data_IF_336881377884
#
_entry.id   IF_336881377884
#
_cell.length_a   1.000
_cell.length_b   1.000
_cell.length_c   1.000
_cell.angle_alpha   90.00
_cell.angle_beta   90.00
_cell.angle_gamma   90.00
#
_symmetry.space_group_name_H-M   'P 1'
#
loop_
_entity.id
_entity.type
_entity.pdbx_description
1 polymer ?
#
# COMPACT_ATOMS: atom_id res chain seq x y z
N UNK A 1 -13.26 6.50 -1.13
CA UNK A 1 -13.99 7.65 -1.68
C UNK A 1 -13.39 7.72 -3.31
N UNK A 2 -14.22 7.46 -4.70
CA UNK A 2 -13.96 8.04 -5.59
C UNK A 2 -13.55 9.35 -5.65
N UNK A 3 -12.48 9.97 -6.61
CA UNK A 3 -12.13 11.50 -6.12
C UNK A 3 -12.66 12.04 -6.79
N UNK A 4 -13.36 13.25 -5.53
CA UNK A 4 -14.08 14.09 -6.11
C UNK A 4 -13.25 14.74 -7.41
N UNK A 5 -13.21 14.78 -8.43
CA UNK A 5 -12.78 15.58 -9.51
C UNK A 5 -12.48 17.14 -9.15
N UNK A 6 -13.30 17.23 -8.14
CA UNK A 6 -13.08 19.07 -8.05
C UNK A 6 -12.16 19.40 -6.27
N UNK A 7 -12.02 18.66 -5.85
CA UNK A 7 -11.02 18.33 -4.84
C UNK A 7 -9.45 18.60 -5.85
N UNK A 8 -9.57 20.21 -6.16
CA UNK A 8 -8.57 20.66 -6.77
C UNK A 8 -6.90 19.78 -6.25
N UNK A 9 -6.24 20.01 -6.87
CA UNK A 9 -4.68 19.45 -6.77
C UNK A 9 -5.11 17.75 -6.21
N UNK A 10 -6.01 17.05 -6.81
CA UNK A 10 -6.12 15.75 -6.87
C UNK A 10 -4.84 15.50 -7.67
N UNK A 11 -3.55 15.04 -7.48
CA UNK A 11 -2.72 14.58 -8.21
C UNK A 11 -2.95 13.92 -9.09
N UNK A 12 -4.22 13.01 -8.91
CA UNK A 12 -4.50 11.79 -9.78
C UNK A 12 -5.05 12.83 -11.15
N UNK A 13 -5.88 14.28 -10.83
CA UNK A 13 -6.20 14.37 -11.85
C UNK A 13 -4.97 14.76 -13.06
N UNK A 14 -3.89 15.44 -12.11
CA UNK A 14 -2.91 15.51 -13.04
C UNK A 14 -2.13 14.80 -13.36
N UNK A 15 -2.41 13.44 -12.82
CA UNK A 15 -2.23 11.95 -14.27
C UNK A 15 -3.33 11.91 -15.25
N UNK A 16 -4.10 12.15 -15.28
CA UNK A 16 -5.06 12.60 -16.34
C UNK A 16 -5.05 12.83 -17.38
N UNK A 17 -4.10 14.02 -17.25
CA UNK A 17 -3.56 14.97 -17.79
C UNK A 17 -4.13 15.27 -19.43
N UNK A 18 -3.77 15.95 -19.98
CA UNK A 18 -4.48 16.52 -20.76
C UNK A 18 -4.36 15.95 -21.96
N UNK A 19 -5.39 15.38 -22.52
CA UNK A 19 -6.10 14.59 -23.27
C UNK A 19 -5.34 14.93 -24.80
N UNK A 20 -4.47 15.48 -24.72
CA UNK A 20 -3.74 15.56 -26.02
C UNK A 20 -2.46 15.29 -26.11
N UNK A 21 -2.25 14.62 -25.06
CA UNK A 21 -0.40 13.84 -24.83
C UNK A 21 -0.60 13.13 -24.96
N UNK A 22 -0.53 12.29 -26.65
CA UNK A 22 -0.56 10.65 -26.71
C UNK A 22 0.65 9.68 -26.11
N UNK A 23 1.73 10.48 -25.33
CA UNK A 23 2.50 9.85 -25.02
C UNK A 23 2.02 9.67 -23.19
N UNK A 24 1.32 9.76 -22.63
CA UNK A 24 0.45 10.08 -21.24
C UNK A 24 -0.37 8.51 -21.61
N UNK A 25 -0.92 8.49 -22.41
CA UNK A 25 -1.97 7.41 -22.44
C UNK A 25 -1.57 6.01 -22.39
N UNK A 26 0.01 6.15 -22.32
CA UNK A 26 0.77 4.93 -22.08
C UNK A 26 1.22 4.68 -20.63
N UNK A 27 1.63 5.90 -20.01
CA UNK A 27 1.98 5.53 -18.37
C UNK A 27 0.65 5.72 -17.82
N UNK A 28 -0.58 5.74 -17.83
CA UNK A 28 -1.57 5.96 -17.05
C UNK A 28 -2.32 5.20 -17.14
N UNK A 29 -2.18 3.85 -17.93
CA UNK A 29 -2.98 2.65 -18.29
C UNK A 29 -2.98 2.04 -16.88
N UNK A 30 -2.46 2.33 -16.05
CA UNK A 30 -2.03 1.24 -14.98
C UNK A 30 -2.86 1.63 -13.87
N UNK A 31 -3.28 2.92 -13.25
CA UNK A 31 -4.70 2.89 -13.19
C UNK A 31 -6.22 1.93 -13.07
N UNK A 32 -5.56 1.35 -14.44
CA UNK A 32 -7.15 0.98 -15.11
C UNK A 32 -7.25 -0.48 -14.60
N UNK A 33 -6.12 -0.38 -13.40
CA UNK A 33 -6.43 -1.96 -13.13
C UNK A 33 -7.40 -1.87 -12.07
N UNK A 34 -7.33 -1.50 -11.51
CA UNK A 34 -9.11 -0.96 -10.07
C UNK A 34 -9.62 0.07 -10.62
N UNK A 35 -9.18 0.98 -11.28
CA UNK A 35 -9.95 2.51 -11.52
C UNK A 35 -9.76 3.46 -10.20
N UNK A 36 -8.84 3.13 -9.75
CA UNK A 36 -8.78 4.00 -8.46
C UNK A 36 -7.09 4.11 -8.11
N UNK A 37 -6.82 5.63 -7.29
CA UNK A 37 -5.73 5.80 -6.87
C UNK A 37 -5.18 5.32 -5.51
N UNK A 38 -4.29 5.21 -5.22
CA UNK A 38 -4.01 5.58 -4.09
C UNK A 38 -3.38 7.49 -3.07
N UNK A 39 -4.11 7.10 -2.17
CA UNK A 39 -3.81 9.12 -1.82
C UNK A 39 -2.87 9.15 -0.83
N UNK A 40 -2.56 8.39 -0.51
CA UNK A 40 -1.42 8.52 0.68
C UNK A 40 0.35 8.39 -0.02
N UNK A 41 0.84 9.02 0.29
CA UNK A 41 2.20 8.81 0.02
C UNK A 41 2.54 9.20 -1.57
N UNK A 42 1.83 10.13 -2.06
CA UNK A 42 2.01 10.71 -3.10
C UNK A 42 2.15 11.99 -3.15
N UNK A 43 2.95 12.30 -4.24
CA UNK A 43 3.22 13.20 -4.53
C UNK A 43 2.14 14.83 -5.24
N UNK A 44 2.19 15.91 -4.47
CA UNK A 44 1.28 16.82 -4.31
C UNK A 44 1.81 17.77 -5.21
N UNK A 45 0.86 18.42 -6.77
CA UNK A 45 1.73 19.09 -7.08
C UNK A 45 0.78 20.50 -6.65
N UNK A 46 1.66 21.47 -6.72
CA UNK A 46 1.18 23.03 -6.52
C UNK A 46 1.30 23.77 -7.90
N UNK A 47 0.51 25.05 -7.98
CA UNK A 47 0.32 26.19 -8.49
C UNK A 47 1.57 27.28 -8.13
N UNK A 48 2.39 27.24 -9.40
CA UNK A 48 3.31 28.10 -8.88
C UNK A 48 3.91 28.92 -9.83
N UNK A 49 3.56 30.23 -9.85
CA UNK A 49 4.20 31.06 -11.72
C UNK A 49 3.16 30.52 -12.85
N UNK A 50 1.84 30.20 -12.80
CA UNK A 50 1.85 30.19 -14.00
C UNK A 50 1.86 28.14 -14.41
N UNK A 51 2.45 27.71 -13.52
CA UNK A 51 2.74 26.10 -13.68
C UNK A 51 2.46 25.32 -12.57
N UNK A 52 1.46 24.00 -13.05
CA UNK A 52 2.16 23.26 -12.21
C UNK A 52 3.58 22.01 -12.25
N UNK A 53 3.82 22.37 -11.00
CA UNK A 53 4.80 21.05 -10.21
C UNK A 53 4.85 20.78 -9.03
N UNK A 54 5.75 19.49 -9.24
CA UNK A 54 5.67 19.15 -8.11
C UNK A 54 6.01 20.05 -6.33
N UNK A 55 5.62 19.59 -6.04
CA UNK A 55 5.65 20.49 -4.41
C UNK A 55 7.00 20.21 -3.77
N UNK A 56 7.39 18.91 -3.59
CA UNK A 56 8.73 18.71 -3.67
C UNK A 56 9.82 19.67 -3.84
N UNK A 57 9.63 20.09 -4.99
CA UNK A 57 10.46 20.61 -6.11
C UNK A 57 10.68 22.34 -5.56
N UNK A 58 9.26 22.46 -5.16
CA UNK A 58 9.48 24.14 -4.03
C UNK A 58 9.76 24.19 -2.92
N UNK A 59 9.87 22.47 -2.28
CA UNK A 59 10.73 22.65 -0.82
C UNK A 59 11.86 22.65 -0.82
N UNK A 60 12.76 21.98 -1.83
CA UNK A 60 14.05 21.37 -1.96
C UNK A 60 14.27 22.12 -3.75
N UNK A 61 14.42 23.25 -3.84
CA UNK A 61 14.92 24.21 -5.31
C UNK A 61 16.11 23.61 -5.63
N UNK A 62 17.08 23.02 -4.97
CA UNK A 62 18.62 22.60 -4.88
C UNK A 62 18.65 20.87 -6.02
N UNK A 63 17.18 20.17 -5.89
CA UNK A 63 16.88 18.95 -6.39
C UNK A 63 16.78 19.57 -7.98
N UNK A 64 17.55 18.93 -8.59
CA UNK A 64 17.63 19.24 -10.22
C UNK A 64 16.25 18.36 -10.75
N UNK A 65 15.68 19.30 -11.92
CA UNK A 65 14.41 18.94 -12.81
C UNK A 65 14.66 18.09 -13.39
N UNK A 66 16.13 17.06 -13.74
CA UNK A 66 16.18 15.18 -13.57
C UNK A 66 16.10 14.78 -12.76
N UNK A 67 16.19 14.89 -11.51
CA UNK A 67 15.81 14.16 -10.47
C UNK A 67 14.44 13.23 -10.58
N UNK A 68 14.48 12.21 -10.70
CA UNK A 68 13.34 11.08 -10.25
C UNK A 68 12.32 11.85 -9.48
N UNK A 69 10.72 11.78 -9.96
CA UNK A 69 9.78 11.90 -9.35
C UNK A 69 9.17 11.42 -7.92
N UNK A 70 10.17 10.03 -8.30
CA UNK A 70 10.11 9.30 -6.32
C UNK A 70 11.43 10.32 -5.33
N UNK A 71 12.46 10.96 -5.87
CA UNK A 71 12.83 11.50 -5.06
C UNK A 71 12.50 13.19 -4.16
N UNK A 72 11.21 13.05 -4.75
CA UNK A 72 10.34 14.53 -4.57
C UNK A 72 9.52 14.65 -3.49
N UNK A 73 9.23 13.49 -3.11
CA UNK A 73 8.32 13.04 -1.86
C UNK A 73 8.75 13.17 -0.74
N UNK A 74 7.71 14.17 -0.31
CA UNK A 74 7.95 15.10 1.08
C UNK A 74 7.29 14.23 1.81
N UNK A 75 6.20 13.42 1.80
CA UNK A 75 5.65 12.67 2.63
C UNK A 75 6.29 11.91 4.19
N UNK A 76 6.30 11.61 4.83
CA UNK A 76 7.09 11.57 6.24
C UNK A 76 6.69 9.73 6.17
N UNK A 77 7.34 8.65 6.21
CA UNK A 77 7.18 7.31 6.50
C UNK A 77 6.35 7.06 7.75
N UNK A 78 5.17 6.87 7.59
CA UNK A 78 4.21 6.51 9.25
C UNK A 78 4.96 5.11 9.53
N UNK A 79 5.29 5.24 10.45
CA UNK A 79 5.47 3.50 11.09
C UNK A 79 4.63 2.99 11.82
N UNK A 80 4.28 4.44 12.95
CA UNK A 80 3.33 4.23 14.31
C UNK A 80 2.13 5.32 14.54
N UNK A 81 0.65 5.50 14.11
CA UNK A 81 -0.08 6.50 14.42
C UNK A 81 -0.98 6.34 15.17
N UNK A 82 -1.76 7.59 15.73
CA UNK A 82 -2.97 6.99 16.57
C UNK A 82 -3.94 6.37 16.46
N UNK A 83 -4.06 6.17 14.96
CA UNK A 83 -5.43 5.29 14.48
C UNK A 83 -4.97 3.55 14.58
N UNK A 84 -3.56 3.57 14.95
CA UNK A 84 -3.38 2.25 14.91
C UNK A 84 -3.51 1.90 16.43
N UNK A 85 -2.76 2.83 17.09
CA UNK A 85 -3.01 2.50 18.46
C UNK A 85 -4.31 2.79 19.20
N UNK A 86 -5.16 3.39 18.76
CA UNK A 86 -6.63 3.03 19.15
C UNK A 86 -6.98 1.58 18.72
N UNK A 87 -6.97 1.51 17.72
CA UNK A 87 -7.43 -0.23 17.08
C UNK A 87 -6.65 -1.30 17.48
N UNK A 88 -5.03 -1.71 18.14
CA UNK A 88 -4.34 -2.07 18.78
C UNK A 88 -5.13 -2.23 20.36
N UNK A 89 -5.44 -1.32 20.73
CA UNK A 89 -5.98 -1.24 21.65
C UNK A 89 -7.85 -1.47 22.29
N UNK A 90 -8.30 -1.73 21.26
CA UNK A 90 -9.76 -1.72 21.00
C UNK A 90 -9.87 -3.66 20.68
N UNK A 91 -8.96 -3.96 19.95
CA UNK A 91 -8.08 -5.25 19.95
C UNK A 91 -7.61 -6.15 20.94
N UNK A 92 -7.21 -5.19 21.82
CA UNK A 92 -6.49 -5.98 23.55
C UNK A 92 -7.95 -5.66 24.12
N UNK A 93 -8.41 -4.83 24.36
CA UNK A 93 -9.66 -4.87 25.10
C UNK A 93 -10.64 -5.59 25.22
N UNK A 94 -11.09 -5.94 23.49
CA UNK A 94 -12.04 -6.40 23.16
C UNK A 94 -13.39 -5.51 23.45
N UNK A 95 -13.32 -4.05 23.32
CA UNK A 95 -14.50 -3.26 23.28
C UNK A 95 -14.15 -2.35 21.25
N UNK A 96 -15.43 -1.50 21.26
CA UNK A 96 -15.47 -0.79 20.57
C UNK A 96 -14.93 0.70 20.36
N UNK A 97 -14.66 0.88 21.33
CA UNK A 97 -14.09 2.58 22.01
C UNK A 97 -13.03 2.72 20.80
N UNK A 98 -11.97 2.21 20.80
CA UNK A 98 -10.95 2.95 19.71
C UNK A 98 -11.27 2.95 18.45
N UNK A 99 -11.93 1.99 18.01
CA UNK A 99 -12.62 1.28 16.80
C UNK A 99 -13.35 2.29 16.14
N UNK A 100 -14.60 2.74 16.85
CA UNK A 100 -15.33 3.42 16.80
C UNK A 100 -14.89 5.23 16.86
N UNK A 101 -13.69 5.82 17.38
CA UNK A 101 -13.25 6.77 17.14
C UNK A 101 -12.81 7.17 16.07
N UNK A 102 -12.03 5.58 15.48
CA UNK A 102 -11.27 5.48 14.18
C UNK A 102 -12.59 6.45 13.40
N UNK A 103 -13.61 5.35 13.22
CA UNK A 103 -14.62 5.45 12.38
C UNK A 103 -15.05 6.48 12.43
N UNK A 104 -15.52 7.19 13.34
CA UNK A 104 -16.28 8.92 13.58
C UNK A 104 -15.41 9.55 12.74
N UNK A 105 -13.67 9.83 12.82
CA UNK A 105 -13.52 10.30 12.12
C UNK A 105 -13.16 10.68 10.39
N UNK A 106 -13.70 9.61 9.97
CA UNK A 106 -14.33 9.38 8.80
C UNK A 106 -15.57 9.60 8.29
N UNK A 107 -16.37 9.82 9.24
CA UNK A 107 -18.24 9.68 8.97
C UNK A 107 -18.70 8.86 9.03
N UNK A 108 -17.94 7.59 9.45
CA UNK A 108 -18.59 6.22 9.89
C UNK A 108 -19.60 6.00 10.86
N UNK A 109 -20.51 5.47 10.94
CA UNK A 109 -21.61 4.52 11.67
C UNK A 109 -20.75 3.64 12.76
N UNK A 110 -20.77 3.90 14.07
CA UNK A 110 -20.36 3.48 14.98
C UNK A 110 -20.67 1.52 14.81
N UNK A 111 -19.77 0.49 14.77
CA UNK A 111 -19.99 -0.94 15.04
C UNK A 111 -19.67 -1.58 16.16
N UNK A 112 -20.52 -2.67 16.66
CA UNK A 112 -19.96 -3.77 17.68
C UNK A 112 -19.06 -4.13 17.48
N UNK A 113 -18.22 -4.02 18.46
CA UNK A 113 -16.61 -5.34 18.85
C UNK A 113 -17.14 -6.46 18.46
N UNK A 114 -15.79 -6.45 17.31
CA UNK A 114 -15.48 -8.00 16.61
C UNK A 114 -14.17 -8.04 16.28
N UNK A 115 -13.46 -9.37 16.18
CA UNK A 115 -12.13 -9.12 15.60
C UNK A 115 -12.21 -9.15 14.03
N UNK A 116 -13.32 -9.21 13.76
CA UNK A 116 -13.55 -9.23 12.32
C UNK A 116 -13.77 -7.75 11.89
N UNK A 117 -14.60 -6.92 12.72
CA UNK A 117 -14.51 -5.46 12.46
C UNK A 117 -12.83 -4.94 12.50
N UNK A 118 -12.28 -5.12 13.84
CA UNK A 118 -11.36 -4.71 13.90
C UNK A 118 -10.21 -4.61 12.61
N UNK A 119 -10.04 -6.35 12.30
CA UNK A 119 -9.27 -6.74 11.49
C UNK A 119 -9.53 -5.84 9.37
N UNK A 120 -11.32 -5.53 9.24
CA UNK A 120 -11.62 -4.63 8.73
C UNK A 120 -10.92 -3.24 8.85
N UNK A 121 -11.69 -2.40 9.48
CA UNK A 121 -10.99 -1.60 9.99
C UNK A 121 -9.04 -0.97 9.75
N UNK A 122 -8.50 -2.15 10.54
CA UNK A 122 -7.34 -2.02 10.09
C UNK A 122 -6.74 -1.88 8.85
N UNK A 123 -7.43 -2.55 7.95
CA UNK A 123 -7.35 -2.76 6.26
C UNK A 123 -8.06 -1.77 6.07
N UNK A 124 -8.36 -1.01 5.90
CA UNK A 124 -9.02 0.40 5.67
C UNK A 124 -8.35 1.63 6.07
N UNK A 125 -7.91 1.56 6.88
CA UNK A 125 -7.80 2.87 8.01
C UNK A 125 -6.25 2.49 7.23
N UNK A 126 -5.71 1.94 7.66
CA UNK A 126 -3.83 1.27 7.58
C UNK A 126 -3.34 0.58 6.02
N UNK A 127 -4.66 1.00 5.14
CA UNK A 127 -4.05 0.60 3.57
C UNK A 127 -2.41 1.78 3.31
N UNK A 128 -1.89 0.78 3.00
CA UNK A 128 -0.51 1.42 2.11
C UNK A 128 0.22 1.85 3.02
N UNK A 129 0.22 1.72 4.21
CA UNK A 129 1.02 1.98 5.52
C UNK A 129 1.96 0.65 5.90
N UNK A 130 2.28 -0.01 4.85
CA UNK A 130 2.85 -1.25 4.95
C UNK A 130 2.76 -2.41 6.40
N UNK A 131 1.17 -1.94 6.68
CA UNK A 131 1.55 -2.87 8.04
C UNK A 131 0.74 -4.33 7.75
N UNK A 132 -0.14 -4.38 6.55
CA UNK A 132 -1.49 -5.21 5.96
C UNK A 132 -0.35 -6.61 5.98
N UNK A 133 0.41 -6.77 6.05
CA UNK A 133 1.10 -8.11 5.90
C UNK A 133 1.52 -8.57 6.97
N UNK A 134 2.08 -7.47 8.24
CA UNK A 134 1.99 -8.40 9.50
C UNK A 134 1.12 -8.55 10.15
N UNK A 135 -0.05 -7.52 10.09
CA UNK A 135 -1.53 -8.20 10.60
C UNK A 135 -1.92 -9.26 9.56
N UNK A 136 -1.86 -9.92 8.86
CA UNK A 136 -2.48 -11.07 8.19
C UNK A 136 -1.52 -12.31 8.49
N UNK A 137 -0.30 -11.99 9.01
CA UNK A 137 0.62 -13.10 9.61
C UNK A 137 0.11 -12.87 11.21
N UNK A 138 0.20 -12.40 11.59
CA UNK A 138 -0.14 -12.15 13.23
C UNK A 138 -1.61 -13.18 13.58
N UNK A 139 -2.54 -12.54 13.06
CA UNK A 139 -3.95 -13.27 12.58
C UNK A 139 -3.93 -14.80 12.45
N UNK A 140 -2.85 -15.16 11.79
CA UNK A 140 -3.35 -16.41 10.74
C UNK A 140 -2.27 -17.34 12.00
N UNK A 141 -1.75 -16.86 13.27
CA UNK A 141 -0.44 -17.65 14.09
C UNK A 141 0.47 -18.53 13.10
N UNK A 142 0.44 -19.70 13.96
CA UNK A 142 1.69 -20.36 13.30
C UNK A 142 1.26 -21.29 12.07
N UNK A 143 -0.27 -21.36 12.02
CA UNK A 143 -0.32 -22.48 10.67
C UNK A 143 -0.24 -21.49 9.62
N UNK A 144 -0.37 -20.33 9.70
CA UNK A 144 -0.68 -19.48 8.42
C UNK A 144 -1.77 -19.85 7.20
N UNK A 145 -2.88 -20.34 7.96
CA UNK A 145 -3.66 -21.41 7.11
C UNK A 145 -4.48 -19.94 6.46
N UNK A 146 -4.50 -18.46 7.35
CA UNK A 146 -5.63 -17.53 7.00
C UNK A 146 -4.95 -16.50 5.93
N UNK A 147 -3.73 -16.41 7.02
CA UNK A 147 -2.77 -16.19 5.39
C UNK A 147 -2.53 -15.98 4.05
N UNK A 148 -2.29 -17.59 4.36
CA UNK A 148 -2.21 -18.22 3.11
C UNK A 148 -3.56 -18.34 1.69
N UNK A 149 -5.20 -18.34 2.86
CA UNK A 149 -6.15 -18.27 2.05
C UNK A 149 -6.16 -16.83 1.65
N UNK A 150 -6.30 -15.78 1.91
CA UNK A 150 -6.01 -14.09 2.30
C UNK A 150 -5.40 -14.22 0.54
N UNK A 151 -4.23 -14.63 0.61
CA UNK A 151 -3.05 -14.38 -0.56
C UNK A 151 -3.68 -15.17 -1.61
N UNK A 152 -4.10 -16.46 -1.83
CA UNK A 152 -4.73 -17.09 -2.77
C UNK A 152 -5.72 -16.10 -2.97
N UNK A 153 -6.77 -15.58 -2.80
CA UNK A 153 -7.51 -15.00 -3.41
C UNK A 153 -7.26 -13.91 -4.34
N UNK A 154 -6.58 -13.35 -3.90
CA UNK A 154 -5.54 -11.96 -4.80
C UNK A 154 -5.13 -12.58 -6.16
N UNK A 155 -5.46 -13.77 -6.39
CA UNK A 155 -5.09 -14.44 -7.99
C UNK A 155 -6.08 -14.28 -8.65
N UNK A 156 -5.84 -14.09 -10.33
CA UNK A 156 -7.13 -14.46 -10.89
C UNK A 156 -6.99 -13.18 -11.77
N UNK A 157 -6.48 -11.58 -11.52
CA UNK A 157 -6.63 -10.60 -12.03
C UNK A 157 -5.39 -10.28 -13.14
N UNK A 158 -5.62 -9.67 -14.27
CA UNK A 158 -4.96 -9.32 -15.52
C UNK A 158 -3.94 -8.17 -14.78
N UNK A 159 -2.41 -8.31 -15.18
CA UNK A 159 -1.39 -7.29 -15.37
C UNK A 159 -1.21 -6.64 -16.51
N UNK A 160 -1.46 -5.20 -16.19
CA UNK A 160 -0.87 -4.15 -17.02
C UNK A 160 0.26 -3.99 -17.40
N UNK A 161 1.06 -4.86 -18.46
CA UNK A 161 2.28 -4.39 -18.62
C UNK A 161 2.51 -3.40 -19.91
N UNK A 162 2.88 -2.05 -19.67
CA UNK A 162 2.49 -1.34 -20.78
C UNK A 162 1.03 -1.15 -21.57
N UNK A 163 1.21 -1.25 -22.92
CA UNK A 163 -0.02 -1.39 -23.54
C UNK A 163 -0.61 -3.02 -23.56
N UNK A 164 0.47 -3.87 -22.36
CA UNK A 164 -0.29 -5.28 -22.91
C UNK A 164 -0.98 -5.70 -21.54
N UNK A 165 -2.32 -6.42 -21.79
CA UNK A 165 -2.82 -6.77 -20.86
C UNK A 165 -2.53 -8.56 -20.38
N UNK A 166 -1.41 -8.74 -19.63
CA UNK A 166 -1.21 -10.11 -19.54
C UNK A 166 -2.16 -11.02 -18.12
N UNK A 167 -2.84 -11.70 -18.13
CA UNK A 167 -3.42 -12.90 -17.20
C UNK A 167 -2.32 -12.86 -16.14
N UNK A 168 -2.59 -12.64 -14.85
CA UNK A 168 -1.36 -13.36 -13.57
C UNK A 168 -1.76 -14.61 -13.94
N UNK A 169 -0.82 -15.53 -13.53
CA UNK A 169 -1.01 -17.06 -13.22
C UNK A 169 -1.02 -16.84 -12.17
N UNK A 170 -2.08 -18.10 -11.88
CA UNK A 170 -2.30 -18.43 -10.94
C UNK A 170 -1.42 -19.20 -9.75
N UNK A 171 -1.26 -19.04 -8.79
CA UNK A 171 -0.07 -19.29 -8.29
C UNK A 171 -1.05 -19.72 -6.92
N UNK A 172 -0.18 -20.68 -6.33
CA UNK A 172 -0.37 -21.21 -4.80
C UNK A 172 0.51 -20.75 -4.15
N UNK A 173 -0.11 -19.14 -3.53
CA UNK A 173 0.84 -18.83 -2.41
C UNK A 173 0.72 -19.23 -1.10
N UNK A 174 -0.44 -20.02 -0.54
CA UNK A 174 -0.47 -20.62 0.94
C UNK A 174 0.79 -21.58 0.71
N UNK A 175 0.79 -22.42 -0.27
CA UNK A 175 1.44 -23.70 -0.43
C UNK A 175 3.12 -22.89 -0.28
N UNK A 176 3.62 -22.01 -0.78
CA UNK A 176 4.94 -21.40 -0.60
C UNK A 176 4.88 -20.74 0.58
N UNK A 177 3.76 -20.09 1.13
CA UNK A 177 4.08 -19.02 2.40
C UNK A 177 3.90 -20.37 3.55
N UNK A 178 3.40 -21.19 3.51
CA UNK A 178 3.58 -22.68 4.69
C UNK A 178 5.18 -22.98 4.34
N UNK A 179 5.36 -23.96 3.47
CA UNK A 179 7.03 -24.21 2.99
C UNK A 179 7.68 -23.19 4.20
N UNK A 180 7.69 -21.91 3.20
CA UNK A 180 8.56 -20.83 3.88
C UNK A 180 8.59 -20.51 5.31
N UNK A 181 7.56 -21.00 6.59
CA UNK A 181 6.90 -20.71 7.41
C UNK A 181 6.94 -18.93 7.88
N UNK A 182 6.53 -19.03 6.80
CA UNK A 182 6.23 -17.33 6.46
C UNK A 182 7.42 -16.16 6.48
N UNK A 183 8.78 -16.86 6.40
CA UNK A 183 9.88 -15.77 6.31
C UNK A 183 10.41 -15.54 4.91
N UNK A 184 10.99 -14.74 4.86
CA UNK A 184 11.48 -14.20 3.01
C UNK A 184 13.31 -14.80 3.36
N UNK A 185 13.43 -15.06 1.71
CA UNK A 185 14.01 -15.26 1.95
C UNK A 185 15.86 -14.53 2.05
N UNK A 186 16.86 -15.27 3.04
CA UNK A 186 18.03 -14.38 3.31
C UNK A 186 18.62 -14.20 1.86
N UNK A 187 19.19 -12.60 1.58
CA UNK A 187 19.58 -12.15 0.23
C UNK A 187 21.26 -12.96 -0.01
N UNK A 188 21.44 -13.57 -1.12
CA UNK A 188 22.63 -14.73 -1.09
C UNK A 188 24.02 -14.01 -0.86
N UNK A 189 23.90 -12.91 -0.82
CA UNK A 189 25.61 -12.09 -0.88
C UNK A 189 25.28 -11.97 0.44
N UNK A 190 24.27 -12.15 1.48
CA UNK A 190 24.89 -11.74 2.81
C UNK A 190 25.06 -13.27 3.62
N UNK A 191 24.63 -14.17 2.69
CA UNK A 191 25.42 -15.49 3.00
C UNK A 191 26.23 -15.88 2.53
N UNK A 192 26.79 -15.44 1.40
CA UNK A 192 28.41 -15.55 1.15
C UNK A 192 29.24 -14.56 1.82
N UNK A 193 28.64 -13.52 2.09
CA UNK A 193 29.39 -12.69 3.15
C UNK A 193 29.66 -13.20 4.71
N UNK A 194 28.80 -14.27 5.14
CA UNK A 194 28.49 -14.70 6.33
C UNK A 194 29.28 -15.87 6.95
N UNK A 195 30.33 -16.30 5.64
CA UNK A 195 31.30 -17.08 5.30
C UNK A 195 30.91 -18.76 6.15
N UNK A 196 29.66 -19.11 5.60
CA UNK A 196 28.84 -19.89 6.07
C UNK A 196 28.43 -20.30 7.66
N UNK A 197 28.27 -18.70 8.45
CA UNK A 197 27.38 -18.77 9.78
C UNK A 197 25.80 -18.93 9.22
N UNK A 198 25.60 -18.28 8.24
CA UNK A 198 24.20 -17.73 7.86
C UNK A 198 23.71 -19.15 6.87
N UNK A 199 22.53 -19.82 7.31
CA UNK A 199 21.80 -20.23 6.27
C UNK A 199 20.84 -20.08 6.13
N UNK A 200 20.06 -20.39 4.47
CA UNK A 200 18.95 -19.78 4.14
C UNK A 200 17.51 -20.13 5.19
N UNK A 201 16.45 -19.65 4.76
CA UNK A 201 15.38 -19.92 5.07
C UNK A 201 15.19 -20.79 4.57
N UNK A 202 13.57 -21.89 5.21
CA UNK A 202 13.35 -23.01 4.71
C UNK A 202 12.37 -23.26 3.50
N UNK A 203 12.82 -23.77 2.73
CA UNK A 203 12.50 -23.78 0.89
C UNK A 203 12.82 -22.46 -0.13
N UNK A 204 13.81 -22.46 0.35
CA UNK A 204 14.88 -21.17 -0.39
C UNK A 204 16.05 -21.46 -1.10
#
# INVERSE_FOLDING_TARGET
>A
KALDPNIAGNVLMDCTMDEGEPEYTVSYRYYEQTGYFQKKYININSYNEGKIEPFGKQMFPGISSQTSQQLLQIADLIHIRFADVLLMQSELKQDATGLNKVRARSHLAPVAYSLEAIKQERRWELAFESIRWWDILRWSGPSLEEAGDILNKQTGFNIINAATVVPMVKFDYKKRLRAAQGYWPIPQDEIDKSNGVLVQNPNY
#
